data_IF_986205510948
#
_entry.id   IF_986205510948
#
_cell.length_a   1.000
_cell.length_b   1.000
_cell.length_c   1.000
_cell.angle_alpha   90.00
_cell.angle_beta   90.00
_cell.angle_gamma   90.00
#
_symmetry.space_group_name_H-M   'P 1'
#
loop_
_entity.id
_entity.type
_entity.pdbx_description
1 polymer ?
#
# COMPACT_ATOMS: atom_id res chain seq x y z
N UNK A 1 -29.90 5.96 -14.07
CA UNK A 1 -28.92 5.32 -14.48
C UNK A 1 -29.18 3.40 -13.86
N UNK A 2 -29.28 2.89 -14.94
CA UNK A 2 -29.78 1.73 -14.43
C UNK A 2 -28.80 0.79 -14.05
N UNK A 3 -29.62 -0.37 -13.08
CA UNK A 3 -28.76 -1.19 -12.00
C UNK A 3 -28.00 -2.20 -12.77
N UNK A 4 -27.77 -2.55 -13.65
CA UNK A 4 -27.12 -3.28 -14.64
C UNK A 4 -25.66 -2.64 -14.75
N UNK A 5 -25.80 -1.42 -15.43
CA UNK A 5 -24.49 -0.37 -15.42
C UNK A 5 -23.93 -0.50 -13.94
N UNK A 6 -24.25 -0.37 -12.70
CA UNK A 6 -23.53 -0.31 -11.43
C UNK A 6 -22.70 -1.61 -11.45
N UNK A 7 -23.62 -2.90 -11.45
CA UNK A 7 -23.22 -4.12 -11.63
C UNK A 7 -21.98 -5.06 -12.14
N UNK A 8 -22.01 -4.10 -14.11
CA UNK A 8 -20.64 -4.61 -14.68
C UNK A 8 -19.52 -3.77 -14.51
N UNK A 9 -19.63 -2.67 -13.21
CA UNK A 9 -18.35 -2.21 -12.90
C UNK A 9 -17.67 -2.50 -12.05
N UNK A 10 -18.73 -2.76 -11.22
CA UNK A 10 -17.96 -3.97 -9.87
C UNK A 10 -16.92 -5.05 -10.25
N UNK A 11 -18.02 -6.15 -11.53
CA UNK A 11 -16.98 -6.58 -11.93
C UNK A 11 -15.92 -6.96 -12.58
N UNK A 12 -15.40 -5.65 -13.42
CA UNK A 12 -14.23 -5.35 -14.24
C UNK A 12 -12.64 -5.68 -12.78
N UNK A 13 -12.74 -5.12 -12.21
CA UNK A 13 -11.37 -5.04 -10.66
C UNK A 13 -11.14 -6.92 -10.84
N UNK A 14 -12.55 -7.19 -10.31
CA UNK A 14 -12.59 -8.62 -9.63
C UNK A 14 -12.43 -9.53 -11.23
N UNK A 15 -12.65 -9.10 -12.08
CA UNK A 15 -12.76 -10.22 -13.81
C UNK A 15 -10.89 -9.73 -13.86
N UNK A 16 -10.49 -8.32 -13.88
CA UNK A 16 -9.30 -8.50 -13.80
C UNK A 16 -8.12 -8.72 -12.75
N UNK A 17 -8.48 -8.90 -11.35
CA UNK A 17 -7.90 -9.71 -10.52
C UNK A 17 -8.19 -11.45 -10.43
N UNK A 18 -8.98 -12.02 -11.25
CA UNK A 18 -9.23 -13.15 -11.66
C UNK A 18 -7.62 -13.67 -12.70
N UNK A 19 -8.06 -12.69 -13.82
CA UNK A 19 -7.47 -12.85 -15.11
C UNK A 19 -5.91 -12.92 -14.60
N UNK A 20 -5.44 -11.62 -13.11
CA UNK A 20 -4.03 -12.00 -13.06
C UNK A 20 -3.86 -13.75 -12.18
N UNK A 21 -4.74 -14.13 -11.49
CA UNK A 21 -4.28 -15.48 -11.08
C UNK A 21 -4.68 -16.84 -11.91
N UNK A 22 -4.96 -16.51 -13.30
CA UNK A 22 -4.86 -17.10 -14.25
C UNK A 22 -3.08 -16.94 -14.90
N UNK A 23 -3.12 -15.79 -14.80
CA UNK A 23 -1.72 -15.08 -15.55
C UNK A 23 -0.68 -16.17 -14.65
N UNK A 24 -1.13 -16.05 -13.39
CA UNK A 24 0.41 -16.21 -12.49
C UNK A 24 0.45 -18.01 -12.62
N UNK A 25 -0.94 -18.78 -12.52
CA UNK A 25 -0.89 -20.51 -12.51
C UNK A 25 -0.24 -20.57 -14.27
N UNK A 26 -0.78 -19.96 -15.17
CA UNK A 26 -0.02 -20.35 -16.17
C UNK A 26 1.63 -19.97 -16.00
N UNK A 27 2.38 -18.00 -16.00
CA UNK A 27 3.21 -18.43 -16.29
C UNK A 27 4.23 -18.93 -14.80
N UNK A 28 3.60 -19.66 -13.98
CA UNK A 28 4.61 -19.87 -12.79
C UNK A 28 4.57 -21.64 -13.20
N UNK A 29 3.50 -21.99 -13.66
CA UNK A 29 3.99 -23.14 -14.47
C UNK A 29 5.00 -23.51 -15.39
N UNK A 30 5.34 -22.32 -15.95
CA UNK A 30 6.37 -22.32 -17.15
C UNK A 30 7.88 -21.96 -16.97
N UNK A 31 7.78 -21.18 -15.65
CA UNK A 31 8.74 -20.55 -15.23
C UNK A 31 9.80 -21.54 -14.81
N UNK A 32 11.17 -21.27 -15.33
CA UNK A 32 12.19 -22.28 -14.59
C UNK A 32 12.74 -22.13 -13.59
N UNK A 33 12.79 -20.89 -13.04
CA UNK A 33 13.04 -20.23 -12.02
C UNK A 33 11.44 -18.90 -11.08
N UNK A 34 11.26 -19.36 -9.59
CA UNK A 34 10.14 -18.85 -9.20
C UNK A 34 10.89 -17.31 -9.00
N UNK A 35 10.39 -16.36 -9.56
CA UNK A 35 10.87 -14.82 -8.75
C UNK A 35 10.60 -14.52 -7.18
N UNK A 36 11.60 -14.73 -6.27
CA UNK A 36 11.95 -14.41 -5.02
C UNK A 36 10.46 -13.86 -4.47
N UNK A 37 9.95 -12.86 -4.62
CA UNK A 37 8.56 -12.36 -4.44
C UNK A 37 6.90 -13.11 -4.34
N UNK A 38 7.76 -14.08 -5.33
CA UNK A 38 6.35 -15.49 -5.33
C UNK A 38 7.50 -16.94 -4.91
N UNK A 39 7.74 -16.50 -3.56
CA UNK A 39 8.26 -18.09 -3.49
C UNK A 39 7.53 -18.96 -2.76
N UNK A 40 6.61 -18.38 -2.15
CA UNK A 40 5.35 -19.25 -1.59
C UNK A 40 4.18 -19.37 -1.90
N UNK A 41 4.03 -18.65 -3.22
CA UNK A 41 3.04 -18.85 -4.47
C UNK A 41 1.55 -18.39 -3.94
N UNK A 42 1.28 -19.45 -4.35
CA UNK A 42 -0.80 -19.15 -4.20
C UNK A 42 -0.48 -19.42 -2.57
N UNK A 43 -0.07 -20.24 -2.00
CA UNK A 43 -0.29 -20.71 -0.39
C UNK A 43 -0.54 -18.94 0.38
N UNK A 44 0.31 -18.19 0.10
CA UNK A 44 0.40 -16.76 0.91
C UNK A 44 -0.94 -15.69 0.56
N UNK A 45 -1.17 -15.78 -0.90
CA UNK A 45 -2.56 -15.84 -1.25
C UNK A 45 -3.74 -15.84 -0.57
N UNK A 46 -4.09 -17.27 -0.45
CA UNK A 46 -5.27 -18.02 0.26
C UNK A 46 -4.56 -17.69 2.23
N UNK A 47 -3.83 -17.98 2.47
CA UNK A 47 -3.81 -18.14 3.97
C UNK A 47 -3.26 -17.15 4.74
N UNK A 48 -2.35 -16.07 4.18
CA UNK A 48 -2.78 -14.64 4.53
C UNK A 48 -3.73 -13.67 4.18
N UNK A 49 -3.17 -13.26 2.88
CA UNK A 49 -3.41 -12.01 2.04
C UNK A 49 -4.66 -11.62 1.86
N UNK A 50 -5.53 -12.79 1.99
CA UNK A 50 -7.02 -13.17 1.65
C UNK A 50 -7.49 -12.81 3.06
N UNK A 51 -7.51 -13.76 4.02
CA UNK A 51 -7.82 -13.43 5.63
C UNK A 51 -7.35 -12.12 6.09
N UNK A 52 -6.02 -11.20 5.47
CA UNK A 52 -5.64 -10.38 6.33
C UNK A 52 -6.77 -8.97 5.75
N UNK A 53 -7.00 -9.17 4.26
CA UNK A 53 -8.06 -7.82 3.67
C UNK A 53 -9.54 -8.58 4.14
N UNK A 54 -9.89 -9.90 4.34
CA UNK A 54 -11.37 -10.08 5.32
C UNK A 54 -11.30 -9.49 6.66
N UNK A 55 -10.17 -9.51 7.44
CA UNK A 55 -10.14 -8.86 8.79
C UNK A 55 -10.12 -7.34 8.75
N UNK A 56 -9.08 -6.95 7.84
CA UNK A 56 -9.50 -5.50 7.86
C UNK A 56 -10.70 -4.78 7.12
N UNK A 57 -11.13 -5.37 6.09
CA UNK A 57 -12.52 -4.77 5.67
C UNK A 57 -13.90 -5.35 6.75
N UNK A 58 -13.66 -6.31 7.30
CA UNK A 58 -15.00 -6.16 8.40
C UNK A 58 -14.87 -5.25 9.43
N UNK A 59 -13.30 -5.46 9.87
CA UNK A 59 -13.36 -4.51 11.25
C UNK A 59 -13.21 -2.94 10.78
N UNK A 60 -13.47 -2.22 9.76
CA UNK A 60 -13.35 -1.30 9.28
C UNK A 60 -14.67 -0.85 8.87
N UNK A 61 -15.28 -1.63 8.54
CA UNK A 61 -17.21 -2.23 8.19
C UNK A 61 -17.21 -1.95 9.66
N UNK A 62 -17.35 -2.88 10.87
CA UNK A 62 -18.17 -2.61 11.53
C UNK A 62 -17.68 -1.05 12.62
N UNK A 63 -16.33 -0.90 12.55
CA UNK A 63 -16.13 0.31 13.34
C UNK A 63 -16.54 1.59 12.46
N UNK A 64 -16.94 1.61 11.24
CA UNK A 64 -17.46 2.34 10.83
C UNK A 64 -18.94 2.98 10.38
N UNK A 65 -19.73 1.59 10.62
CA UNK A 65 -20.99 1.39 10.40
C UNK A 65 -22.12 2.57 10.38
N UNK A 66 -22.13 3.09 11.41
CA UNK A 66 -22.92 4.27 11.96
C UNK A 66 -22.74 5.61 11.46
N UNK A 67 -21.10 5.99 10.92
CA UNK A 67 -20.81 6.80 10.41
C UNK A 67 -21.51 7.56 8.77
N UNK A 68 -21.24 8.79 9.50
CA UNK A 68 -21.92 9.91 7.96
C UNK A 68 -20.89 9.25 7.33
N UNK A 69 -21.36 9.22 5.63
CA UNK A 69 -20.13 9.07 4.59
C UNK A 69 -19.44 10.38 4.57
N UNK A 70 -18.18 10.18 4.27
CA UNK A 70 -17.15 11.17 4.27
C UNK A 70 -17.53 12.25 3.21
N UNK A 71 -17.12 13.59 3.55
CA UNK A 71 -16.71 14.80 2.83
C UNK A 71 -15.86 14.68 1.85
N UNK A 72 -15.11 15.09 0.57
CA UNK A 72 -13.64 15.23 -0.05
C UNK A 72 -13.46 16.95 0.21
N UNK A 73 -14.21 17.76 0.77
CA UNK A 73 -14.12 18.89 0.13
C UNK A 73 -12.99 19.85 1.10
N UNK A 74 -12.50 18.86 1.78
CA UNK A 74 -10.81 19.23 2.10
C UNK A 74 -9.78 18.69 0.81
N UNK A 75 -9.70 18.12 -0.21
CA UNK A 75 -8.70 17.53 -0.43
C UNK A 75 -8.73 18.06 -2.42
N UNK A 76 -9.18 19.37 -2.17
CA UNK A 76 -8.69 20.18 -3.23
C UNK A 76 -9.20 19.63 -4.76
N UNK A 77 -10.15 18.96 -4.85
CA UNK A 77 -11.06 18.24 -5.82
C UNK A 77 -11.29 18.99 -6.49
N UNK A 78 -10.76 19.25 -8.17
CA UNK A 78 -11.76 20.81 -9.13
C UNK A 78 -12.46 19.42 -9.69
N UNK A 79 -13.86 19.95 -9.84
CA UNK A 79 -15.07 18.74 -9.90
C UNK A 79 -14.57 18.89 -11.99
N UNK A 80 -14.46 20.25 -12.21
CA UNK A 80 -14.38 20.53 -13.85
C UNK A 80 -13.33 19.65 -14.35
N UNK A 81 -12.21 19.34 -13.80
CA UNK A 81 -10.66 18.43 -14.43
C UNK A 81 -10.56 17.13 -13.81
N UNK A 82 -11.44 16.78 -12.77
CA UNK A 82 -11.33 16.00 -12.00
C UNK A 82 -10.81 14.54 -12.96
N UNK A 83 -11.25 13.97 -13.83
CA UNK A 83 -11.01 12.73 -14.68
C UNK A 83 -9.54 12.89 -15.13
N UNK A 84 -9.56 14.13 -15.92
CA UNK A 84 -8.07 14.25 -16.26
C UNK A 84 -7.20 14.37 -15.07
N UNK A 85 -7.22 15.10 -13.93
CA UNK A 85 -6.47 14.80 -12.90
C UNK A 85 -6.04 13.80 -12.53
N UNK A 86 -7.00 12.64 -12.17
CA UNK A 86 -6.75 10.89 -12.27
C UNK A 86 -6.07 10.39 -13.04
N UNK A 87 -6.35 10.97 -14.09
CA UNK A 87 -5.71 10.06 -15.12
C UNK A 87 -4.15 10.27 -15.32
N UNK A 88 -3.62 11.84 -14.76
CA UNK A 88 -2.77 12.78 -14.79
C UNK A 88 -1.88 12.11 -13.48
N UNK A 89 -2.65 11.63 -12.50
CA UNK A 89 -2.19 11.31 -10.77
C UNK A 89 -1.63 9.65 -11.38
N UNK A 90 -2.52 9.05 -12.18
CA UNK A 90 -1.83 7.29 -12.11
C UNK A 90 -0.88 7.41 -13.40
N UNK A 91 -0.66 8.60 -14.20
CA UNK A 91 0.28 8.03 -15.45
C UNK A 91 1.81 9.13 -14.67
N UNK A 92 1.30 9.08 -13.90
CA UNK A 92 3.05 9.55 -12.73
C UNK A 92 3.46 8.97 -12.42
N UNK A 93 2.39 8.42 -11.58
CA UNK A 93 2.31 6.61 -10.47
C UNK A 93 3.39 5.82 -11.14
N UNK A 94 2.95 5.34 -12.19
CA UNK A 94 3.66 4.44 -13.50
C UNK A 94 4.98 5.15 -13.56
N UNK A 95 5.05 5.77 -14.84
CA UNK A 95 5.89 6.80 -14.51
C UNK A 95 7.13 6.69 -14.17
N UNK A 96 6.86 7.10 -12.77
CA UNK A 96 7.34 7.58 -11.45
C UNK A 96 8.18 6.20 -10.91
N UNK A 97 7.66 5.25 -11.46
CA UNK A 97 7.75 3.69 -10.94
C UNK A 97 8.66 3.26 -12.03
N UNK A 98 8.31 3.37 -12.65
CA UNK A 98 9.19 2.89 -14.41
C UNK A 98 10.56 3.24 -14.20
N UNK A 99 10.80 4.75 -13.59
CA UNK A 99 11.95 5.51 -13.59
C UNK A 99 12.90 4.57 -12.48
N UNK A 100 12.24 4.70 -11.15
CA UNK A 100 12.56 4.29 -10.03
C UNK A 100 13.51 2.56 -10.27
N UNK A 101 12.10 1.99 -10.79
CA UNK A 101 13.00 0.46 -11.00
C UNK A 101 13.83 0.40 -11.89
N UNK A 102 13.58 1.14 -13.36
CA UNK A 102 14.44 1.02 -14.39
C UNK A 102 15.73 1.34 -14.16
N UNK A 103 15.80 2.62 -13.41
CA UNK A 103 17.13 3.13 -13.86
C UNK A 103 17.62 3.41 -12.27
N UNK A 104 16.69 3.12 -10.91
CA UNK A 104 17.57 2.99 -9.89
C UNK A 104 17.36 1.63 -8.89
N UNK A 105 16.90 0.49 -9.72
CA UNK A 105 16.75 -0.60 -9.31
C UNK A 105 16.04 -0.78 -8.17
N UNK A 106 14.66 0.14 -7.75
CA UNK A 106 14.23 0.61 -6.84
C UNK A 106 12.95 0.51 -6.48
N UNK A 107 11.87 -0.17 -5.76
CA UNK A 107 10.25 0.11 -5.33
C UNK A 107 9.86 0.76 -4.18
N UNK A 108 8.74 0.47 -4.29
CA UNK A 108 8.03 1.16 -2.78
C UNK A 108 8.63 0.56 -1.97
N UNK A 109 8.96 -0.77 -1.61
CA UNK A 109 9.21 -0.87 -0.21
C UNK A 109 10.74 -1.07 -0.30
N UNK A 110 10.98 -1.11 0.69
CA UNK A 110 12.81 -1.31 1.21
C UNK A 110 12.85 -2.87 1.01
N UNK A 111 13.66 -3.72 0.74
CA UNK A 111 13.52 -4.89 0.63
C UNK A 111 13.12 -5.68 2.09
N UNK A 112 11.99 -5.90 1.61
CA UNK A 112 11.72 -6.95 3.13
C UNK A 112 12.38 -8.14 4.06
N UNK A 113 11.97 -8.60 4.89
CA UNK A 113 12.73 -9.60 5.92
C UNK A 113 12.93 -11.07 4.52
N UNK A 114 11.72 -11.23 3.87
CA UNK A 114 12.06 -12.50 2.77
C UNK A 114 12.89 -12.11 1.85
N UNK A 115 13.35 -10.94 1.10
CA UNK A 115 14.13 -10.76 0.27
C UNK A 115 15.79 -9.94 0.97
N UNK A 116 15.52 -10.01 1.97
CA UNK A 116 16.93 -9.21 2.55
C UNK A 116 18.00 -10.62 3.14
N UNK A 117 19.04 -10.20 2.92
CA UNK A 117 20.22 -10.77 3.23
C UNK A 117 20.95 -10.40 4.32
N UNK A 118 21.29 -10.94 5.17
CA UNK A 118 22.36 -9.98 6.69
C UNK A 118 23.23 -9.80 5.89
N UNK A 119 23.43 -8.35 6.19
CA UNK A 119 24.56 -7.73 5.80
C UNK A 119 24.57 -7.17 4.33
N UNK A 120 23.23 -7.19 3.86
CA UNK A 120 23.62 -6.81 2.13
C UNK A 120 23.38 -5.43 2.09
N UNK A 121 22.67 -4.69 2.88
CA UNK A 121 22.25 -3.30 3.06
C UNK A 121 22.67 -2.71 4.62
N UNK A 122 23.52 -1.21 3.99
CA UNK A 122 23.59 -0.08 4.89
C UNK A 122 22.25 1.32 4.98
N UNK A 123 22.70 2.14 5.86
CA UNK A 123 21.68 2.53 6.27
C UNK A 123 21.97 4.06 5.56
N UNK A 124 22.62 3.79 4.35
CA UNK A 124 23.02 5.44 3.41
C UNK A 124 21.65 4.07 1.85
N UNK A 125 21.41 2.90 2.21
CA UNK A 125 20.60 2.65 0.86
C UNK A 125 19.17 3.15 1.58
N UNK A 126 19.00 2.92 2.76
CA UNK A 126 18.11 3.41 3.28
C UNK A 126 17.44 4.72 3.29
N UNK A 127 18.33 5.82 3.48
CA UNK A 127 18.38 6.40 3.30
C UNK A 127 18.30 7.29 1.77
N UNK A 128 18.87 6.75 0.85
CA UNK A 128 18.23 7.25 -0.57
C UNK A 128 17.64 6.95 -0.76
N UNK A 129 17.04 5.60 -0.74
CA UNK A 129 15.85 4.47 -0.89
C UNK A 129 14.60 5.90 -0.90
N UNK A 130 14.66 6.33 0.54
CA UNK A 130 13.38 7.07 1.16
C UNK A 130 13.66 8.93 0.79
N UNK A 131 15.16 9.30 0.07
CA UNK A 131 14.96 10.15 -0.58
C UNK A 131 14.63 10.67 -1.83
N UNK A 132 14.72 9.15 -2.67
CA UNK A 132 14.26 8.86 -4.43
C UNK A 132 12.55 9.08 -3.93
N UNK A 133 12.02 7.84 -3.23
CA UNK A 133 10.75 8.23 -3.17
C UNK A 133 9.85 9.57 -2.50
N UNK A 134 10.66 10.24 -1.72
CA UNK A 134 9.53 11.55 -1.09
C UNK A 134 9.70 12.45 -2.36
N UNK A 135 11.20 12.52 -2.70
CA UNK A 135 11.52 13.31 -4.09
C UNK A 135 10.08 13.21 -5.11
N UNK A 136 10.14 12.13 -5.32
CA UNK A 136 8.94 11.66 -6.47
C UNK A 136 7.79 11.84 -6.48
N UNK A 137 7.18 10.83 -4.84
CA UNK A 137 6.13 10.73 -4.92
C UNK A 137 5.38 11.98 -3.62
N UNK A 138 5.99 12.19 -2.89
CA UNK A 138 5.68 13.22 -2.01
C UNK A 138 5.90 14.70 -2.27
N UNK A 139 7.04 15.13 -2.39
CA UNK A 139 7.58 16.92 -2.94
C UNK A 139 6.80 17.17 -3.88
N UNK A 140 6.97 16.42 -5.44
CA UNK A 140 6.38 17.02 -6.82
C UNK A 140 4.53 17.10 -6.15
N UNK A 141 3.95 16.13 -5.87
CA UNK A 141 3.11 15.65 -6.14
C UNK A 141 1.84 16.58 -4.82
N UNK A 142 3.04 16.93 -3.65
CA UNK A 142 2.63 17.63 -2.86
C UNK A 142 2.61 19.56 -2.96
N UNK A 143 3.23 19.72 -4.07
CA UNK A 143 3.60 20.93 -4.31
C UNK A 143 2.25 21.36 -5.25
N UNK A 144 1.93 20.19 -6.54
CA UNK A 144 1.04 20.44 -6.93
C UNK A 144 -0.36 20.32 -6.35
N UNK A 145 -0.53 19.87 -5.31
CA UNK A 145 -1.60 20.27 -4.33
C UNK A 145 -2.22 21.31 -4.03
N UNK A 146 -1.12 21.82 -3.43
CA UNK A 146 -1.00 22.83 -2.67
C UNK A 146 -1.05 24.17 -4.08
N UNK A 147 -0.43 23.93 -5.01
CA UNK A 147 -1.19 25.10 -6.11
C UNK A 147 -2.83 24.81 -6.63
N UNK A 148 -3.78 24.14 -5.85
CA UNK A 148 -4.69 23.72 -6.11
C UNK A 148 -5.59 23.76 -4.86
N UNK A 149 -4.77 24.59 -3.76
CA UNK A 149 -5.44 24.83 -2.67
C UNK A 149 -5.78 23.90 -1.29
N UNK A 150 -4.82 22.98 -1.55
CA UNK A 150 -4.54 22.28 -0.80
C UNK A 150 -4.26 22.40 0.59
N UNK A 151 -4.38 22.25 1.75
CA UNK A 151 -4.24 23.14 2.91
C UNK A 151 -4.67 21.72 3.96
N UNK A 152 -3.26 21.19 4.85
CA UNK A 152 -3.13 20.28 5.82
C UNK A 152 -4.00 20.19 6.87
N UNK A 153 -4.13 21.20 7.44
CA UNK A 153 -5.29 21.54 8.25
C UNK A 153 -6.64 21.23 8.49
N UNK A 154 -6.87 21.13 7.30
CA UNK A 154 -8.77 20.68 6.29
C UNK A 154 -8.85 19.10 6.67
N UNK A 155 -7.52 18.41 7.15
CA UNK A 155 -7.90 17.07 7.33
C UNK A 155 -8.06 16.56 8.59
N UNK A 156 -7.15 17.35 9.37
CA UNK A 156 -7.43 17.24 10.68
C UNK A 156 -8.35 17.91 11.46
N UNK A 157 -9.51 18.55 11.50
CA UNK A 157 -10.41 19.26 11.75
C UNK A 157 -11.77 18.26 11.90
N UNK A 158 -11.76 16.62 10.92
CA UNK A 158 -12.09 16.13 10.79
C UNK A 158 -12.51 15.25 11.30
N UNK A 159 -11.60 14.61 12.52
CA UNK A 159 -11.21 13.53 12.98
C UNK A 159 -12.05 13.05 14.11
N UNK A 160 -12.98 11.70 14.72
CA UNK A 160 -13.55 11.41 15.17
C UNK A 160 -12.74 10.36 16.23
N UNK A 161 -11.58 11.08 16.99
CA UNK A 161 -11.26 10.70 17.46
C UNK A 161 -10.85 9.87 18.70
N UNK A 162 -12.19 9.49 19.33
CA UNK A 162 -12.33 8.64 20.19
C UNK A 162 -12.92 7.04 19.42
N UNK A 163 -13.41 7.16 18.60
CA UNK A 163 -13.79 6.14 17.62
C UNK A 163 -12.40 5.09 16.61
N UNK A 164 -11.94 6.35 16.49
CA UNK A 164 -10.36 6.09 15.50
C UNK A 164 -9.71 5.64 16.13
N UNK A 165 -9.35 6.39 17.41
CA UNK A 165 -8.26 5.27 18.38
C UNK A 165 -8.75 3.81 18.62
N UNK A 166 -10.13 3.63 18.89
CA UNK A 166 -10.52 2.15 19.01
C UNK A 166 -10.42 1.18 17.69
N UNK A 167 -10.13 1.94 16.80
CA UNK A 167 -10.63 0.94 15.66
C UNK A 167 -8.87 0.66 15.07
N UNK A 168 -8.08 2.16 14.93
CA UNK A 168 -6.48 1.58 15.04
C UNK A 168 -6.02 0.80 16.45
N UNK A 169 -6.26 0.79 17.31
CA UNK A 169 -5.89 -0.08 18.46
C UNK A 169 -6.40 -1.66 17.95
N UNK A 170 -7.56 -1.98 17.43
CA UNK A 170 -8.22 -3.22 17.57
C UNK A 170 -7.12 -3.54 15.96
N UNK A 171 -7.02 -2.60 15.06
CA UNK A 171 -6.34 -3.12 13.83
C UNK A 171 -4.82 -3.70 13.68
N UNK A 172 -4.34 -2.52 14.60
CA UNK A 172 -3.14 -2.97 14.90
C UNK A 172 -2.53 -4.16 15.98
N UNK A 173 -3.37 -4.17 17.04
CA UNK A 173 -3.09 -5.81 17.45
C UNK A 173 -3.28 -7.27 16.90
N UNK A 174 -4.58 -6.78 15.87
CA UNK A 174 -4.40 -8.43 15.48
C UNK A 174 -3.63 -8.29 14.33
N UNK A 175 -3.18 -6.98 13.46
CA UNK A 175 -2.55 -7.20 12.04
C UNK A 175 -0.80 -7.58 13.26
N UNK A 176 -0.63 -6.76 13.76
CA UNK A 176 1.23 -7.06 14.12
C UNK A 176 0.65 -8.36 15.19
N UNK A 177 -0.04 -9.02 15.83
CA UNK A 177 -0.08 -10.30 15.92
C UNK A 177 0.12 -11.69 15.22
N UNK A 178 -1.09 -11.30 14.07
CA UNK A 178 -0.59 -12.33 12.99
C UNK A 178 0.27 -12.39 12.46
N UNK A 179 1.17 -11.20 12.07
CA UNK A 179 2.65 -11.09 11.79
C UNK A 179 3.78 -11.35 12.89
N UNK A 180 3.87 -10.96 13.62
CA UNK A 180 4.75 -11.52 14.79
C UNK A 180 4.65 -12.97 14.97
N UNK A 181 3.53 -13.71 14.99
CA UNK A 181 3.95 -14.94 15.20
C UNK A 181 4.56 -15.93 13.76
N UNK A 182 4.40 -15.35 12.41
CA UNK A 182 4.94 -15.68 11.60
C UNK A 182 6.25 -15.01 10.81
N UNK A 183 6.70 -14.38 11.30
CA UNK A 183 7.99 -13.31 11.86
C UNK A 183 9.49 -13.56 12.81
N UNK A 184 10.21 -13.46 12.61
CA UNK A 184 11.66 -13.45 13.47
C UNK A 184 11.56 -12.11 14.34
N UNK A 185 10.72 -11.55 14.54
CA UNK A 185 10.05 -10.57 15.27
C UNK A 185 10.51 -10.93 16.88
N UNK A 186 10.16 -11.83 17.28
CA UNK A 186 10.64 -12.76 18.52
C UNK A 186 11.73 -12.92 19.00
N UNK A 187 12.76 -13.17 17.65
CA UNK A 187 13.76 -14.24 17.75
C UNK A 187 14.79 -12.55 17.86
N UNK A 188 14.50 -11.57 17.82
CA UNK A 188 15.50 -10.09 17.73
C UNK A 188 15.74 -10.00 19.15
N UNK A 189 17.03 -9.73 19.25
CA UNK A 189 17.22 -9.47 20.64
C UNK A 189 17.09 -8.01 21.44
N UNK A 190 17.00 -8.60 23.07
CA UNK A 190 16.26 -7.70 23.81
C UNK A 190 16.93 -5.60 23.50
N UNK A 191 17.74 -6.00 23.27
CA UNK A 191 18.93 -4.59 23.27
C UNK A 191 17.99 -3.50 21.53
N UNK A 192 17.99 -4.53 20.26
CA UNK A 192 18.06 -4.17 19.59
C UNK A 192 16.50 -3.15 18.83
N UNK A 193 15.33 -4.01 19.61
CA UNK A 193 14.25 -3.35 19.62
C UNK A 193 14.34 -1.69 20.03
N UNK A 194 14.70 -1.07 20.91
CA UNK A 194 14.70 0.11 21.29
C UNK A 194 15.13 0.62 20.02
N UNK A 195 15.70 0.29 19.18
CA UNK A 195 16.59 1.40 18.06
C UNK A 195 15.93 1.26 16.57
N UNK A 196 16.02 0.02 16.59
CA UNK A 196 15.31 -1.16 15.34
C UNK A 196 13.85 -0.76 15.22
N UNK A 197 12.44 -0.76 16.40
CA UNK A 197 11.45 -0.58 15.87
C UNK A 197 11.02 1.28 15.49
N UNK A 198 12.13 2.48 16.59
CA UNK A 198 11.96 3.29 16.21
C UNK A 198 12.92 3.70 14.62
N UNK A 199 13.43 3.58 14.25
CA UNK A 199 14.10 3.71 12.94
C UNK A 199 13.62 3.09 11.42
N UNK A 200 12.76 1.66 12.16
CA UNK A 200 11.82 1.18 11.11
C UNK A 200 10.71 1.89 10.31
N UNK A 201 9.96 2.36 11.57
CA UNK A 201 9.04 3.31 11.61
C UNK A 201 9.45 4.79 10.91
N UNK A 202 10.17 5.20 11.19
CA UNK A 202 10.80 6.38 10.53
C UNK A 202 11.36 6.30 8.69
N UNK A 203 11.67 5.07 8.96
CA UNK A 203 12.03 4.76 7.44
C UNK A 203 11.02 4.77 6.64
N UNK A 204 10.14 3.66 7.10
CA UNK A 204 8.89 3.18 6.59
C UNK A 204 8.04 4.56 6.43
N UNK A 205 7.77 5.13 7.80
CA UNK A 205 6.96 6.51 7.22
C UNK A 205 7.23 7.71 5.86
N UNK A 206 8.71 7.60 6.04
CA UNK A 206 9.19 8.63 4.72
C UNK A 206 9.69 7.80 3.44
N UNK A 207 9.47 6.98 3.59
CA UNK A 207 10.09 5.96 2.19
C UNK A 207 9.05 5.19 1.57
N UNK A 208 7.92 4.95 2.12
CA UNK A 208 6.59 4.16 1.87
C UNK A 208 5.39 4.70 2.02
N UNK A 209 5.58 5.41 3.65
CA UNK A 209 3.82 5.47 4.25
C UNK A 209 3.68 6.99 3.50
N UNK A 210 4.47 8.01 3.27
CA UNK A 210 4.24 9.32 2.63
C UNK A 210 3.88 9.43 1.43
N UNK A 211 4.80 8.61 0.42
CA UNK A 211 4.22 8.63 -0.92
C UNK A 211 2.86 7.62 -0.94
N UNK A 212 2.46 6.59 -0.71
CA UNK A 212 1.18 5.96 -0.64
C UNK A 212 0.19 6.75 0.15
N UNK A 213 0.38 7.58 0.75
CA UNK A 213 -0.54 9.04 1.75
C UNK A 213 -0.79 9.83 0.58
N UNK A 214 0.50 10.47 0.35
CA UNK A 214 0.42 11.13 -0.73
C UNK A 214 -0.63 11.10 -2.21
N UNK A 215 0.24 10.07 -2.74
CA UNK A 215 -0.56 9.85 -3.95
C UNK A 215 -2.39 9.16 -4.21
N UNK A 216 -2.26 8.35 -3.45
CA UNK A 216 -3.29 7.48 -3.38
C UNK A 216 -4.62 8.38 -2.26
N UNK A 217 -4.05 8.34 -1.08
CA UNK A 217 -4.72 8.88 -0.74
C UNK A 217 -5.58 10.14 -0.41
N UNK A 218 -4.64 11.07 -0.77
CA UNK A 218 -4.74 12.58 -1.06
C UNK A 218 -4.91 13.00 -2.37
N UNK A 219 -4.56 11.95 -3.34
CA UNK A 219 -4.70 12.59 -4.49
C UNK A 219 -5.92 11.66 -5.37
N UNK A 220 -5.50 10.49 -5.46
CA UNK A 220 -6.66 9.52 -6.26
C UNK A 220 -7.88 8.91 -5.52
N UNK A 221 -7.88 8.60 -4.80
CA UNK A 221 -9.25 8.11 -3.66
C UNK A 221 -10.01 8.91 -3.80
N UNK A 222 -9.66 10.60 -2.87
CA UNK A 222 -11.09 11.51 -3.17
C UNK A 222 -11.50 11.88 -4.95
N UNK A 223 -10.82 11.71 -5.86
CA UNK A 223 -11.36 11.58 -6.89
C UNK A 223 -11.85 10.95 -7.57
N UNK A 224 -11.62 9.64 -7.30
CA UNK A 224 -12.43 8.05 -7.65
C UNK A 224 -14.40 8.12 -6.60
N UNK A 225 -13.69 8.41 -5.31
CA UNK A 225 -15.05 8.76 -4.67
C UNK A 225 -15.87 9.62 -5.14
N UNK A 226 -15.52 11.01 -5.77
CA UNK A 226 -16.60 11.67 -6.57
C UNK A 226 -17.01 11.43 -7.79
N UNK A 227 -15.92 10.62 -7.89
CA UNK A 227 -16.47 10.12 -9.84
C UNK A 227 -17.23 8.64 -9.78
N UNK A 228 -17.12 7.90 -8.87
CA UNK A 228 -17.96 6.48 -8.33
C UNK A 228 -19.06 6.87 -7.23
N UNK A 229 -20.35 6.68 -6.93
CA UNK A 229 -20.98 6.25 -6.08
C UNK A 229 -21.19 4.94 -5.83
N UNK A 230 -19.82 4.20 -5.47
CA UNK A 230 -19.87 3.44 -4.96
C UNK A 230 -18.48 2.75 -3.89
N UNK A 231 -18.85 2.69 -2.99
CA UNK A 231 -17.25 2.42 -1.99
C UNK A 231 -16.45 1.21 -2.32
N UNK A 232 -16.90 0.34 -2.55
CA UNK A 232 -16.60 -1.41 -2.83
C UNK A 232 -15.76 -0.80 -4.16
N UNK A 233 -15.90 -0.44 -4.91
CA UNK A 233 -15.74 -0.03 -6.16
C UNK A 233 -14.64 0.74 -5.68
N UNK A 234 -14.54 1.99 -5.45
CA UNK A 234 -13.45 2.35 -5.07
C UNK A 234 -12.25 2.10 -4.11
N UNK A 235 -12.69 1.14 -3.40
CA UNK A 235 -11.97 0.57 -2.63
C UNK A 235 -11.10 -0.77 -3.34
N UNK A 236 -12.03 -1.13 -4.08
CA UNK A 236 -10.76 -2.38 -5.49
C UNK A 236 -9.93 -1.75 -5.96
N UNK A 237 -10.46 -0.63 -6.76
CA UNK A 237 -9.68 0.41 -7.72
C UNK A 237 -8.04 0.83 -6.68
N UNK A 238 -8.69 1.37 -5.64
CA UNK A 238 -7.34 1.59 -4.33
C UNK A 238 -6.27 0.29 -4.46
N UNK A 239 -7.16 -0.46 -3.84
CA UNK A 239 -6.16 -1.77 -4.69
C UNK A 239 -5.17 -2.09 -5.58
N UNK A 240 -5.92 -2.20 -6.75
CA UNK A 240 -5.29 -1.72 -8.11
C UNK A 240 -4.21 -1.20 -8.26
N UNK A 241 -4.81 0.39 -7.82
CA UNK A 241 -3.32 1.61 -7.71
C UNK A 241 -2.35 1.35 -6.75
N UNK A 242 -2.79 0.26 -5.80
CA UNK A 242 -1.56 0.48 -4.68
C UNK A 242 -0.38 -0.56 -5.26
N UNK A 243 -1.03 -2.12 -5.86
CA UNK A 243 -0.50 -2.59 -6.56
C UNK A 243 0.43 -2.34 -7.81
N UNK A 244 -0.20 -1.16 -8.57
CA UNK A 244 0.74 -0.39 -9.54
C UNK A 244 1.67 0.30 -8.83
N UNK A 245 1.93 0.48 -7.52
CA UNK A 245 2.75 1.16 -6.85
C UNK A 245 4.17 0.45 -6.71
N UNK A 246 3.26 -0.96 -6.70
CA UNK A 246 4.74 -2.50 -6.15
C UNK A 246 5.12 -2.77 -7.22
N UNK A 247 5.03 -2.31 -8.31
CA UNK A 247 5.34 -2.99 -9.28
C UNK A 247 6.71 -3.86 -9.62
N UNK A 248 7.93 -2.91 -8.73
CA UNK A 248 9.09 -2.83 -8.89
C UNK A 248 9.96 -3.39 -7.42
N UNK A 249 8.89 -3.50 -6.62
CA UNK A 249 8.97 -3.83 -5.32
C UNK A 249 10.56 -5.45 -5.12
N UNK A 250 11.00 -5.12 -3.59
CA UNK A 250 12.59 -5.79 -4.70
C UNK A 250 11.91 -7.89 -4.18
N UNK A 251 12.41 -8.31 -5.03
CA UNK A 251 12.32 -9.72 -5.20
C UNK A 251 11.42 -10.38 -6.07
N UNK A 252 10.39 -8.52 -7.03
CA UNK A 252 10.39 -8.93 -8.25
C UNK A 252 11.70 -9.53 -9.23
N UNK A 253 11.37 -9.93 -10.42
CA UNK A 253 12.30 -10.29 -11.29
C UNK A 253 12.12 -10.10 -12.82
N UNK A 254 12.11 -9.43 -13.39
CA UNK A 254 12.32 -9.06 -15.24
C UNK A 254 13.48 -9.66 -16.12
N UNK A 255 14.44 -10.55 -15.89
CA UNK A 255 14.82 -10.99 -16.28
C UNK A 255 14.38 -11.74 -17.92
N UNK A 256 13.64 -12.15 -17.18
CA UNK A 256 12.82 -12.77 -19.04
C UNK A 256 11.18 -12.49 -18.75
N UNK A 257 10.18 -12.55 -20.11
CA UNK A 257 9.03 -13.04 -20.04
C UNK A 257 8.41 -13.09 -19.03
N UNK A 258 8.57 -14.62 -19.20
CA UNK A 258 8.07 -15.62 -17.99
C UNK A 258 8.17 -14.94 -16.70
N UNK A 259 9.39 -14.37 -15.78
CA UNK A 259 9.48 -14.10 -14.57
C UNK A 259 8.94 -12.79 -14.60
N UNK A 260 8.73 -11.80 -15.97
CA UNK A 260 8.16 -10.65 -15.59
C UNK A 260 6.60 -11.01 -15.22
N UNK A 261 5.95 -11.69 -16.02
CA UNK A 261 4.68 -11.96 -15.80
C UNK A 261 4.34 -13.04 -14.53
N UNK A 262 5.04 -13.91 -14.09
CA UNK A 262 5.37 -14.53 -12.62
C UNK A 262 4.98 -12.74 -11.51
N UNK A 263 6.52 -12.41 -11.60
CA UNK A 263 6.40 -10.97 -10.94
C UNK A 263 5.08 -10.48 -10.82
N UNK A 264 4.86 -9.49 -11.90
CA UNK A 264 3.64 -8.44 -12.15
C UNK A 264 2.46 -9.25 -11.44
N UNK A 265 2.21 -10.44 -12.01
CA UNK A 265 0.57 -11.61 -11.45
C UNK A 265 0.64 -11.54 -10.22
N UNK A 266 1.66 -11.92 -9.61
CA UNK A 266 1.70 -11.85 -8.32
C UNK A 266 1.92 -10.72 -7.19
N UNK A 267 2.23 -9.88 -7.91
CA UNK A 267 2.09 -8.47 -7.19
C UNK A 267 0.75 -8.06 -7.21
N UNK A 268 -0.02 -8.33 -8.40
CA UNK A 268 -1.25 -7.61 -8.47
C UNK A 268 -2.45 -8.91 -7.63
N UNK A 269 -1.92 -10.01 -7.25
CA UNK A 269 -2.95 -10.82 -6.49
C UNK A 269 -2.43 -10.45 -4.83
N UNK A 270 -1.35 -9.84 -4.93
CA UNK A 270 -1.48 -9.88 -3.24
C UNK A 270 -1.21 -8.37 -2.83
N UNK A 271 -1.03 -7.09 -3.57
CA UNK A 271 -0.97 -6.17 -3.13
C UNK A 271 -1.88 -5.47 -3.61
N UNK A 272 -2.82 -5.95 -4.28
CA UNK A 272 -4.72 -5.42 -4.34
C UNK A 272 -5.47 -5.88 -3.48
N UNK A 273 -4.91 -6.84 -2.90
CA UNK A 273 -5.54 -6.94 -1.25
C UNK A 273 -5.17 -6.12 -0.48
N UNK A 274 -4.09 -6.13 0.19
CA UNK A 274 -3.34 -5.18 1.16
C UNK A 274 -3.99 -3.56 0.55
N UNK A 275 -3.64 -3.53 -0.81
CA UNK A 275 -3.85 -1.63 -1.27
C UNK A 275 -5.26 -1.79 -1.11
N UNK A 276 -6.69 -3.04 -1.16
CA UNK A 276 -8.30 -2.64 -0.34
C UNK A 276 -8.07 -2.59 0.96
N UNK A 277 -7.29 -3.20 1.69
CA UNK A 277 -7.01 -3.00 3.16
C UNK A 277 -7.03 -1.52 3.66
N UNK A 278 -5.92 -0.84 2.64
CA UNK A 278 -5.33 0.72 3.03
C UNK A 278 -6.63 1.84 2.36
N UNK A 279 -7.11 1.00 1.37
CA UNK A 279 -7.87 1.95 1.00
C UNK A 279 -9.34 2.10 1.71
N UNK A 280 -9.54 0.89 2.37
CA UNK A 280 -10.94 1.41 2.80
C UNK A 280 -11.11 2.24 4.44
N UNK A 281 -9.83 2.38 5.30
CA UNK A 281 -9.58 3.44 6.08
C UNK A 281 -10.24 4.17 5.54
N UNK A 282 -9.64 5.10 4.55
CA UNK A 282 -9.89 6.53 4.00
C UNK A 282 -11.44 7.00 3.45
N UNK A 283 -11.48 5.91 2.97
CA UNK A 283 -12.66 5.41 2.05
C UNK A 283 -14.11 5.93 3.20
N UNK A 284 -13.69 4.78 4.12
CA UNK A 284 -14.82 4.70 5.07
C UNK A 284 -14.74 6.31 6.35
N UNK A 285 -13.26 6.42 6.55
CA UNK A 285 -13.40 7.40 7.60
C UNK A 285 -13.19 8.64 7.28
N UNK A 286 -12.73 8.72 6.10
CA UNK A 286 -12.37 10.26 5.39
C UNK A 286 -11.03 10.58 6.14
N UNK A 287 -10.21 10.41 6.70
CA UNK A 287 -8.86 10.24 6.73
C UNK A 287 -7.86 9.80 6.67
N UNK A 288 -7.26 10.02 6.00
CA UNK A 288 -6.40 9.71 5.10
C UNK A 288 -4.83 9.58 6.27
N UNK A 289 -4.76 9.98 7.69
CA UNK A 289 -3.76 9.39 8.72
C UNK A 289 -3.99 8.17 9.47
N UNK A 290 -5.82 7.64 9.53
CA UNK A 290 -5.77 6.17 10.52
C UNK A 290 -5.56 5.37 9.58
N UNK A 291 -5.64 5.37 8.22
CA UNK A 291 -4.62 4.59 6.80
C UNK A 291 -2.81 4.83 7.00
N UNK A 292 -2.76 5.96 7.56
CA UNK A 292 -1.23 6.14 7.09
C UNK A 292 -0.79 6.01 8.68
N UNK A 293 -0.60 5.89 9.81
CA UNK A 293 -0.55 5.61 10.75
C UNK A 293 -1.13 3.92 11.28
N UNK A 294 -2.23 3.19 10.31
CA UNK A 294 -2.37 1.49 11.19
C UNK A 294 -1.54 0.86 9.86
N UNK A 295 -1.39 0.94 8.88
CA UNK A 295 -0.77 0.38 7.86
C UNK A 295 0.69 0.03 7.51
N UNK A 296 1.39 1.58 7.69
CA UNK A 296 2.52 1.63 7.19
C UNK A 296 3.33 1.92 8.13
N UNK A 297 3.14 2.05 9.62
CA UNK A 297 4.19 2.57 10.83
C UNK A 297 3.66 1.70 12.42
N UNK A 298 2.80 1.12 12.52
CA UNK A 298 2.85 -0.16 13.90
C UNK A 298 2.02 -1.07 13.44
N UNK A 299 1.59 -1.23 12.66
CA UNK A 299 0.64 -2.75 12.17
C UNK A 299 2.14 -3.90 11.66
N UNK A 300 2.14 -4.15 10.50
CA UNK A 300 2.38 -5.32 10.08
C UNK A 300 3.80 -5.09 9.78
N UNK A 301 4.12 -3.84 9.97
CA UNK A 301 5.98 -3.28 9.45
C UNK A 301 6.34 -3.29 10.18
N UNK A 302 6.11 -3.03 12.34
CA UNK A 302 6.89 -3.32 12.91
C UNK A 302 7.21 -4.83 13.28
N UNK A 303 6.23 -5.90 13.17
CA UNK A 303 6.51 -7.19 13.19
C UNK A 303 7.32 -7.94 12.24
N UNK A 304 7.37 -7.62 11.04
CA UNK A 304 8.45 -8.34 9.64
C UNK A 304 9.74 -7.39 10.12
N UNK A 305 9.43 -5.69 9.67
CA UNK A 305 10.73 -5.19 9.42
C UNK A 305 11.91 -5.44 10.90
N UNK A 306 11.38 -5.37 11.72
CA UNK A 306 12.39 -4.87 12.90
C UNK A 306 13.77 -6.18 13.26
N UNK A 307 13.37 -7.35 12.55
CA UNK A 307 14.66 -8.01 12.81
C UNK A 307 16.02 -7.09 11.46
N UNK A 308 15.50 -7.21 10.24
CA UNK A 308 15.99 -6.56 9.26
C UNK A 308 16.97 -4.72 9.75
N UNK A 309 16.00 -4.15 10.26
CA UNK A 309 16.22 -2.77 11.15
C UNK A 309 17.66 -2.84 12.25
N UNK A 310 17.13 -3.88 12.60
CA UNK A 310 18.39 -4.15 13.63
C UNK A 310 19.70 -4.68 13.15
N UNK A 311 20.12 -5.64 12.21
CA UNK A 311 20.78 -6.03 11.46
C UNK A 311 21.26 -4.27 10.77
N UNK A 312 20.95 -3.55 10.05
CA UNK A 312 21.01 -2.42 9.09
C UNK A 312 21.71 -1.72 10.42
N UNK A 313 21.19 -1.19 11.11
CA UNK A 313 21.43 -0.31 12.19
C UNK A 313 22.37 -0.26 13.19
N UNK A 314 23.09 -1.98 13.21
CA UNK A 314 23.51 -2.36 14.79
C UNK A 314 24.79 -1.77 13.73
N UNK A 315 25.48 -1.45 12.32
CA UNK A 315 26.64 -1.29 11.96
C UNK A 315 26.79 -0.05 11.21
#
# INVERSE_FOLDING_TARGET
MTQTRKSARLLAPVAFWLAMLATFIWANGSAGLTPPIAAEGLRDVWQFYLPLMVFTLATVFYFTRNRTRPTWQGFAVARHSMTRDLAFALAYLVAGHLILGAVFNTGLHFPGPDVFENGSHDHQEVIRWAALQVTVFVLLPYIWLRRRGFGFRKLITGIDWKRDVWLMIAFWAGEFLSVAFISDFFDVAPADYSYAIPFGIVANTIGAGLPVLVMIHLIILPRLSLLLDNQLLVIMLGGLVYAMFSLFDPGTSYSSATNGWVSVSYIFLTQTLIGMGKAVFTVRTGNPFIHFTSYHILGARVAFDTSMYADIFRR
#
